data_IF_326817886223
#
_entry.id   IF_326817886223
#
_cell.length_a   1.000
_cell.length_b   1.000
_cell.length_c   1.000
_cell.angle_alpha   90.00
_cell.angle_beta   90.00
_cell.angle_gamma   90.00
#
_symmetry.space_group_name_H-M   'P 1'
#
loop_
_entity.id
_entity.type
_entity.pdbx_description
1 polymer ?
#
# COMPACT_ATOMS: atom_id res chain seq x y z
N UNK A 1 -7.93 3.43 3.36
CA UNK A 1 -8.64 4.13 1.41
C UNK A 1 -8.50 2.89 0.83
N UNK A 2 -9.35 3.45 0.01
CA UNK A 2 -9.37 2.50 -0.96
C UNK A 2 -9.04 2.55 -2.58
N UNK A 3 -8.44 1.80 -3.58
CA UNK A 3 -7.63 1.87 -4.59
C UNK A 3 -7.89 3.22 -5.38
N UNK A 4 -9.07 3.34 -5.35
CA UNK A 4 -9.25 4.50 -6.19
C UNK A 4 -8.44 6.23 -5.82
N UNK A 5 -8.35 6.45 -4.39
CA UNK A 5 -7.48 7.28 -3.72
C UNK A 5 -6.45 7.63 -3.67
N UNK A 6 -5.77 5.98 -3.99
CA UNK A 6 -4.26 6.02 -4.55
C UNK A 6 -4.07 6.73 -5.80
N UNK A 7 -4.92 5.89 -6.53
CA UNK A 7 -4.63 6.23 -8.29
C UNK A 7 -4.81 7.59 -8.13
N UNK A 8 -5.97 8.78 -7.50
CA UNK A 8 -6.28 9.99 -7.53
C UNK A 8 -4.64 10.86 -6.59
N UNK A 9 -3.79 10.31 -5.77
CA UNK A 9 -2.84 10.56 -5.32
C UNK A 9 -1.26 10.69 -6.37
N UNK A 10 -1.20 9.68 -7.18
CA UNK A 10 -0.75 9.52 -7.88
C UNK A 10 -0.92 9.86 -9.17
N UNK A 11 -1.81 10.44 -9.63
CA UNK A 11 -1.95 11.51 -10.76
C UNK A 11 -1.83 12.71 -10.36
N UNK A 12 -2.52 12.94 -9.36
CA UNK A 12 -2.02 14.08 -8.68
C UNK A 12 -0.43 14.73 -8.21
N UNK A 13 0.11 13.54 -8.18
CA UNK A 13 1.79 13.91 -8.07
C UNK A 13 2.30 13.93 -9.64
N UNK A 14 1.87 14.10 -10.68
CA UNK A 14 2.14 13.95 -12.30
C UNK A 14 2.74 12.87 -12.44
N UNK A 15 2.52 11.52 -12.04
CA UNK A 15 2.92 9.89 -12.46
C UNK A 15 2.59 9.69 -13.91
N UNK A 16 3.51 9.66 -15.09
CA UNK A 16 2.83 9.29 -16.50
C UNK A 16 1.95 8.06 -16.71
N UNK A 17 2.02 7.19 -15.67
CA UNK A 17 1.40 5.67 -15.29
C UNK A 17 0.02 6.04 -16.26
N UNK A 18 -0.43 5.54 -17.24
CA UNK A 18 -1.67 5.19 -17.19
C UNK A 18 -2.67 4.96 -15.94
N UNK A 19 -4.27 5.54 -16.29
CA UNK A 19 -4.65 5.28 -15.01
C UNK A 19 -5.17 3.76 -14.24
N UNK A 20 -5.39 2.85 -15.50
CA UNK A 20 -5.58 1.82 -15.50
C UNK A 20 -4.60 0.80 -15.11
N UNK A 21 -3.20 1.13 -15.42
CA UNK A 21 -2.08 0.20 -14.97
C UNK A 21 -1.82 1.09 -13.28
N UNK A 22 -2.31 2.23 -12.92
CA UNK A 22 -2.22 2.76 -11.76
C UNK A 22 -3.61 1.86 -10.47
N UNK A 23 -4.34 1.49 -11.34
CA UNK A 23 -5.29 1.14 -10.88
C UNK A 23 -5.11 -0.42 -10.48
N UNK A 24 -4.49 -1.37 -11.25
CA UNK A 24 -3.78 -2.38 -11.02
C UNK A 24 -2.75 -2.47 -9.60
N UNK A 25 -2.01 -0.98 -9.82
CA UNK A 25 -0.64 -1.24 -8.97
C UNK A 25 -1.66 -0.94 -7.53
N UNK A 26 -2.46 0.09 -7.58
CA UNK A 26 -3.29 0.22 -5.99
C UNK A 26 -4.23 -1.28 -5.38
N UNK A 27 -4.77 -1.40 -6.41
CA UNK A 27 -5.65 -3.20 -6.11
C UNK A 27 -4.56 -4.37 -5.65
N UNK A 28 -3.40 -4.05 -6.47
CA UNK A 28 -1.94 -5.13 -5.59
C UNK A 28 -1.68 -4.85 -4.56
N UNK A 29 -1.50 -3.45 -4.16
CA UNK A 29 -0.92 -2.84 -2.38
C UNK A 29 -1.84 -3.26 -1.24
N UNK A 30 -3.57 -2.56 -2.39
CA UNK A 30 -4.17 -2.94 -0.62
C UNK A 30 -4.43 -4.86 -0.62
N UNK A 31 -4.26 -5.58 -1.50
CA UNK A 31 -4.31 -6.93 -1.42
C UNK A 31 -3.52 -7.59 -0.23
N UNK A 32 -2.21 -6.86 -0.38
CA UNK A 32 -0.82 -7.64 0.15
C UNK A 32 -0.94 -7.20 1.27
N UNK A 33 -0.79 -5.70 1.31
CA UNK A 33 -0.20 -4.82 2.83
C UNK A 33 -1.04 -3.86 3.12
N UNK A 34 -2.21 -3.57 2.67
CA UNK A 34 -3.36 -2.72 2.86
C UNK A 34 -2.64 -1.47 3.04
N UNK A 35 -4.14 -0.39 2.83
CA UNK A 35 -3.34 1.05 2.54
C UNK A 35 -3.97 1.98 3.55
N UNK A 36 -3.26 2.57 4.54
CA UNK A 36 -3.34 3.41 6.18
C UNK A 36 -2.91 4.57 6.20
N UNK A 37 -2.77 5.17 7.75
CA UNK A 37 -2.27 6.23 7.58
C UNK A 37 -0.50 6.23 7.69
N UNK A 38 0.01 7.22 7.53
CA UNK A 38 1.56 6.52 6.93
C UNK A 38 2.14 6.59 8.58
N UNK A 39 2.83 5.35 8.32
CA UNK A 39 4.73 5.40 9.20
C UNK A 39 5.54 4.55 8.57
N UNK A 40 6.59 5.05 9.31
CA UNK A 40 7.62 4.77 8.68
C UNK A 40 7.65 3.26 8.96
N UNK A 41 8.02 2.97 7.29
CA UNK A 41 8.06 1.27 7.01
C UNK A 41 9.49 0.69 7.34
N UNK A 42 9.53 -0.38 8.19
CA UNK A 42 10.50 -1.48 7.87
C UNK A 42 10.79 -2.06 6.42
N UNK A 43 12.29 -2.03 6.33
CA UNK A 43 12.55 -2.99 5.41
C UNK A 43 11.63 -4.00 4.56
N UNK A 44 11.41 -5.06 5.37
CA UNK A 44 10.66 -6.12 5.18
C UNK A 44 9.04 -5.52 4.90
N UNK A 45 8.88 -4.69 5.00
CA UNK A 45 7.31 -4.07 4.70
C UNK A 45 7.46 -3.45 3.86
N UNK A 46 8.53 -2.30 2.96
CA UNK A 46 9.04 -1.64 2.21
C UNK A 46 9.02 -2.75 0.96
N UNK A 47 9.55 -3.61 1.24
CA UNK A 47 9.71 -4.97 -0.27
C UNK A 47 8.79 -5.95 -0.39
N UNK A 48 7.63 -5.75 0.61
CA UNK A 48 6.70 -6.51 0.67
C UNK A 48 5.70 -5.29 -0.13
N UNK A 49 5.24 -3.98 -0.14
CA UNK A 49 4.89 -3.17 -0.92
C UNK A 49 5.56 -2.87 -2.61
N UNK A 50 6.63 -3.34 -2.25
CA UNK A 50 7.40 -2.79 -3.85
C UNK A 50 6.74 -4.42 -4.39
N UNK A 51 6.78 -5.62 -4.05
CA UNK A 51 6.94 -6.68 -4.54
C UNK A 51 5.42 -6.50 -4.93
N UNK A 52 4.23 -6.22 -3.93
CA UNK A 52 3.38 -6.62 -4.48
C UNK A 52 2.92 -5.63 -5.52
N UNK A 53 3.29 -4.37 -6.02
CA UNK A 53 3.23 -3.66 -6.82
C UNK A 53 3.83 -4.37 -8.39
N UNK A 54 5.20 -4.47 -7.95
CA UNK A 54 6.21 -6.02 -9.23
C UNK A 54 5.03 -6.77 -9.68
N UNK A 55 4.89 -7.47 -9.11
CA UNK A 55 3.40 -8.25 -9.30
C UNK A 55 2.88 -7.99 -10.45
N UNK A 56 2.21 -7.03 -10.25
CA UNK A 56 1.54 -6.62 -11.61
C UNK A 56 2.11 -6.62 -12.86
N UNK A 57 3.13 -6.51 -13.10
CA UNK A 57 4.47 -6.44 -13.87
C UNK A 57 4.71 -8.24 -14.35
N UNK A 58 4.99 -9.04 -12.91
CA UNK A 58 5.61 -10.09 -13.43
C UNK A 58 4.88 -11.15 -12.51
N UNK A 59 3.61 -11.57 -12.28
CA UNK A 59 2.72 -12.01 -11.56
C UNK A 59 3.27 -13.31 -10.61
N UNK A 60 4.34 -14.15 -11.48
CA UNK A 60 5.07 -14.96 -10.79
C UNK A 60 6.66 -14.53 -10.05
N UNK A 61 6.81 -13.08 -9.46
CA UNK A 61 7.62 -11.92 -9.10
C UNK A 61 7.83 -13.14 -7.45
N UNK A 62 8.94 -13.22 -6.69
CA UNK A 62 9.01 -13.52 -5.87
C UNK A 62 10.26 -12.30 -4.84
N UNK A 63 10.31 -12.33 -3.94
CA UNK A 63 11.47 -11.15 -3.23
C UNK A 63 13.12 -11.22 -3.38
N UNK A 64 12.62 -12.81 -3.97
CA UNK A 64 14.57 -12.84 -4.73
C UNK A 64 14.52 -12.39 -6.07
N UNK A 65 13.35 -12.30 -6.75
CA UNK A 65 13.22 -11.64 -8.01
C UNK A 65 13.80 -10.00 -7.94
N UNK A 66 12.67 -9.71 -6.68
CA UNK A 66 13.02 -8.10 -6.33
C UNK A 66 14.28 -7.92 -6.76
N UNK A 67 15.09 -8.61 -5.45
CA UNK A 67 16.74 -8.50 -5.33
C UNK A 67 17.66 -8.29 -6.46
N UNK A 68 16.71 -9.20 -7.87
CA UNK A 68 17.38 -8.98 -8.89
C UNK A 68 17.07 -7.72 -9.89
N UNK A 69 16.55 -7.13 -9.21
CA UNK A 69 15.67 -6.14 -10.15
C UNK A 69 16.79 -4.66 -10.22
N UNK A 70 16.88 -4.02 -11.65
CA UNK A 70 17.58 -2.90 -11.73
C UNK A 70 17.11 -2.28 -11.00
N UNK A 71 18.42 -1.38 -10.30
CA UNK A 71 17.83 -0.31 -9.24
C UNK A 71 16.91 0.50 -10.05
N UNK A 72 17.36 1.21 -11.27
CA UNK A 72 16.25 2.28 -11.81
C UNK A 72 14.49 1.59 -11.61
N UNK A 73 14.87 0.53 -12.11
CA UNK A 73 13.01 0.06 -11.83
C UNK A 73 12.30 0.09 -10.64
N UNK A 74 13.24 -0.39 -9.82
CA UNK A 74 13.46 0.04 -8.13
C UNK A 74 12.71 1.17 -7.74
N UNK A 75 13.87 2.13 -8.18
CA UNK A 75 13.46 3.89 -7.47
C UNK A 75 11.87 4.13 -8.73
N UNK A 76 11.50 3.59 -9.62
CA UNK A 76 9.84 3.69 -9.87
C UNK A 76 8.62 3.32 -8.99
N UNK A 77 9.44 2.00 -8.27
CA UNK A 77 8.21 1.96 -7.48
C UNK A 77 8.17 2.40 -5.86
N UNK A 78 9.52 2.97 -5.68
CA UNK A 78 9.78 3.40 -3.92
C UNK A 78 9.03 5.04 -4.87
N UNK A 79 9.27 5.91 -5.81
CA UNK A 79 8.77 7.11 -6.32
C UNK A 79 6.87 6.80 -6.07
N UNK A 80 6.31 5.85 -6.31
CA UNK A 80 4.86 5.59 -6.06
C UNK A 80 4.34 5.61 -4.38
N UNK A 81 5.48 4.73 -3.93
CA UNK A 81 5.06 4.57 -2.55
C UNK A 81 5.54 5.94 -1.90
N UNK A 82 6.43 6.75 -2.25
CA UNK A 82 6.82 8.51 -1.61
C UNK A 82 5.48 9.07 -1.64
N UNK A 83 4.88 9.03 -3.18
CA UNK A 83 3.80 10.23 -3.49
C UNK A 83 2.56 9.68 -2.38
N UNK A 84 2.38 8.34 -2.06
CA UNK A 84 1.63 8.46 -1.09
C UNK A 84 1.84 8.94 -0.09
N UNK A 85 2.88 8.69 0.48
CA UNK A 85 4.07 8.75 2.23
C UNK A 85 3.67 10.40 2.31
N UNK A 86 4.00 11.03 1.19
CA UNK A 86 3.70 12.43 1.19
C UNK A 86 2.56 13.25 0.82
N UNK A 87 1.49 12.58 0.91
CA UNK A 87 -0.09 12.96 1.46
C UNK A 87 -0.50 12.08 1.91
N UNK A 88 0.28 11.81 3.40
CA UNK A 88 0.01 10.74 4.41
C UNK A 88 -0.62 9.79 4.31
N UNK A 89 -0.40 8.71 3.56
CA UNK A 89 -0.53 7.58 3.57
C UNK A 89 0.47 6.55 3.03
N UNK A 90 0.56 5.31 3.75
CA UNK A 90 1.43 4.37 3.40
C UNK A 90 0.84 3.02 3.33
N UNK A 91 1.36 2.07 2.74
CA UNK A 91 1.60 0.65 2.92
C UNK A 91 1.79 -0.02 4.61
N UNK A 92 0.34 -0.18 5.30
CA UNK A 92 0.26 -0.68 6.29
C UNK A 92 1.00 -1.96 6.66
N UNK A 93 1.19 -2.43 8.21
CA UNK A 93 1.02 -4.37 7.88
C UNK A 93 -0.55 -4.40 8.18
N UNK A 94 -0.93 -5.35 7.19
CA UNK A 94 -2.13 -5.40 6.91
C UNK A 94 -2.40 -7.14 8.33
N UNK A 95 -2.25 -6.32 9.26
CA UNK A 95 -3.25 -7.11 10.11
C UNK A 95 -4.55 -6.65 9.71
N UNK A 96 -5.60 -7.98 9.35
CA UNK A 96 -6.90 -7.06 9.36
C UNK A 96 -7.14 -6.72 10.68
N UNK A 97 -7.70 -5.06 10.60
CA UNK A 97 -8.26 -4.85 11.81
C UNK A 97 -9.38 -5.30 11.73
N UNK A 98 -9.41 -6.46 12.77
CA UNK A 98 -10.25 -6.87 13.22
C UNK A 98 -11.17 -5.75 14.03
N UNK A 99 -12.66 -5.59 13.13
CA UNK A 99 -13.45 -4.47 13.81
C UNK A 99 -13.08 -3.41 14.85
N UNK A 100 -13.19 -2.34 14.71
CA UNK A 100 -13.54 -1.75 15.86
C UNK A 100 -14.77 -1.92 16.08
N UNK A 101 -15.19 -2.51 16.43
CA UNK A 101 -16.70 -2.71 16.86
C UNK A 101 -15.70 -2.51 18.95
N UNK A 102 -15.77 -1.24 19.05
CA UNK A 102 -15.90 -0.25 19.99
C UNK A 102 -17.27 -0.53 20.72
N UNK A 103 -17.67 -2.00 21.22
CA UNK A 103 -18.87 -2.33 22.00
C UNK A 103 -18.77 -1.50 23.15
N UNK A 104 -19.45 -0.31 23.65
CA UNK A 104 -19.12 0.43 24.62
C UNK A 104 -19.82 -0.62 25.58
N UNK A 105 -19.05 -0.23 26.94
CA UNK A 105 -19.43 -0.94 28.03
C UNK A 105 -20.46 0.37 28.48
N UNK A 106 -21.64 -0.38 28.25
CA UNK A 106 -22.86 0.81 29.16
C UNK A 106 -23.27 0.11 30.78
N UNK A 107 -22.05 0.72 31.52
CA UNK A 107 -22.50 0.72 32.90
C UNK A 107 -24.03 1.16 33.00
N UNK A 108 -24.23 0.10 34.75
CA UNK A 108 -25.33 0.77 35.02
C UNK A 108 -26.31 -0.11 34.91
N UNK A 109 -27.30 -0.82 35.62
CA UNK A 109 -27.87 -0.29 36.72
C UNK A 109 -28.00 -1.42 37.93
N UNK A 110 -27.62 -1.31 39.56
CA UNK A 110 -28.13 -1.65 40.32
C UNK A 110 -29.70 -2.00 40.67
N UNK A 111 -30.64 -3.06 40.56
CA UNK A 111 -31.24 -3.38 41.88
C UNK A 111 -31.32 -4.90 42.27
#
# INVERSE_FOLDING_TARGET
MDSNDAVHVWHRAGNPTSTERLSNYAEALISECSIGAYRALNDAQEDRAILALFRVDQPQATIASLHQMPPLALSGYHQLLHDLAREGFGPGSGIHGETSRLRHPSETTLH
#
